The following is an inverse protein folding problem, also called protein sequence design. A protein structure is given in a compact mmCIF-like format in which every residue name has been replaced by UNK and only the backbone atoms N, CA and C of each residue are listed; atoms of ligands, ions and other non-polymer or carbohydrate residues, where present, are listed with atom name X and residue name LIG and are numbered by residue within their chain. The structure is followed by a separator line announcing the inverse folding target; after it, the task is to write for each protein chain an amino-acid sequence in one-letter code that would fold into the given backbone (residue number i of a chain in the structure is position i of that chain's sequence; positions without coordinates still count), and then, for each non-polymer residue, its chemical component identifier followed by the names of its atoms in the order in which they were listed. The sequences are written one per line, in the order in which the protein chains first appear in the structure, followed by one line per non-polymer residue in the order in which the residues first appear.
data_IF_026945930734
#
_entry.id   IF_026945930734
#
_cell.length_a   1.000
_cell.length_b   1.000
_cell.length_c   1.000
_cell.angle_alpha   90.00
_cell.angle_beta   90.00
_cell.angle_gamma   90.00
#
_symmetry.space_group_name_H-M   'P 1'
#
loop_
_entity.id
_entity.type
_entity.pdbx_description
1 polymer ?
#
# COMPACT_ATOMS: atom_id res chain seq x y z
N UNK A 1 25.44 -25.84 -10.77
CA UNK A 1 25.29 -24.69 -9.49
C UNK A 1 24.71 -25.22 -8.30
N UNK A 2 25.39 -24.54 -7.40
CA UNK A 2 25.25 -25.26 -6.19
C UNK A 2 23.32 -24.91 -5.55
N UNK A 3 22.77 -25.69 -4.71
CA UNK A 3 21.52 -25.75 -4.76
C UNK A 3 20.83 -24.63 -4.06
N UNK A 4 21.44 -23.87 -3.84
CA UNK A 4 21.45 -22.66 -3.19
C UNK A 4 21.12 -21.46 -4.03
N UNK A 5 21.57 -21.93 -5.02
CA UNK A 5 21.84 -20.53 -5.98
C UNK A 5 20.74 -20.00 -7.10
N UNK A 6 19.66 -21.72 -7.30
CA UNK A 6 18.93 -21.46 -8.20
C UNK A 6 17.87 -20.49 -7.40
N UNK A 7 17.38 -20.94 -6.16
CA UNK A 7 16.44 -20.14 -5.72
C UNK A 7 16.50 -18.53 -5.23
N UNK A 8 18.01 -18.33 -5.08
CA UNK A 8 18.45 -16.76 -5.21
C UNK A 8 18.21 -16.14 -6.41
N UNK A 9 18.49 -16.92 -7.25
CA UNK A 9 18.11 -16.25 -9.30
C UNK A 9 16.68 -16.09 -9.14
N UNK A 10 15.65 -16.83 -8.23
CA UNK A 10 14.37 -16.65 -8.74
C UNK A 10 13.62 -15.48 -7.85
N UNK A 11 14.40 -15.20 -6.81
CA UNK A 11 14.02 -14.17 -5.57
C UNK A 11 14.93 -12.81 -6.42
N UNK A 12 15.60 -12.75 -6.60
CA UNK A 12 16.67 -11.84 -7.38
C UNK A 12 15.57 -11.03 -8.78
N UNK A 13 15.43 -12.40 -9.40
CA UNK A 13 14.31 -12.16 -10.50
C UNK A 13 12.64 -11.36 -10.36
N UNK A 14 12.64 -12.23 -9.05
CA UNK A 14 11.48 -11.23 -8.39
C UNK A 14 11.81 -9.96 -8.53
N UNK A 15 12.20 -9.44 -7.66
CA UNK A 15 12.69 -8.32 -6.65
C UNK A 15 12.72 -7.59 -7.90
N UNK A 16 13.46 -7.70 -9.06
CA UNK A 16 13.86 -6.54 -10.20
C UNK A 16 12.06 -6.90 -11.22
N UNK A 17 11.66 -7.60 -11.05
CA UNK A 17 9.78 -7.85 -11.80
C UNK A 17 9.30 -6.91 -10.99
N UNK A 18 9.46 -7.16 -9.33
CA UNK A 18 8.09 -6.17 -8.59
C UNK A 18 8.52 -4.86 -8.64
N UNK A 19 10.07 -4.35 -8.58
CA UNK A 19 10.25 -3.08 -8.53
C UNK A 19 9.45 -2.29 -10.04
N UNK A 20 10.06 -3.29 -11.13
CA UNK A 20 9.15 -2.57 -12.30
C UNK A 20 7.88 -2.93 -12.55
N UNK A 21 7.34 -3.55 -12.01
CA UNK A 21 5.96 -3.54 -12.44
C UNK A 21 5.64 -2.44 -11.26
N UNK A 22 6.16 -2.59 -10.00
CA UNK A 22 5.44 -1.41 -9.20
C UNK A 22 5.76 0.39 -10.13
N UNK A 23 6.99 -0.10 -10.09
CA UNK A 23 7.03 1.53 -10.91
C UNK A 23 6.30 2.02 -11.65
N UNK A 24 5.98 0.98 -12.77
CA UNK A 24 5.01 0.87 -14.29
C UNK A 24 4.00 1.30 -13.67
N UNK A 25 3.39 0.77 -12.59
CA UNK A 25 1.54 1.25 -11.77
C UNK A 25 1.67 2.99 -11.24
N UNK A 26 2.92 2.88 -10.41
CA UNK A 26 2.94 4.42 -10.39
C UNK A 26 3.23 5.27 -11.22
N UNK A 27 3.81 4.89 -12.36
CA UNK A 27 4.11 6.17 -13.23
C UNK A 27 2.84 6.16 -14.29
N UNK A 28 1.90 4.75 -14.28
CA UNK A 28 0.98 4.78 -15.39
C UNK A 28 -0.21 5.53 -14.22
N UNK A 29 -0.16 5.68 -12.52
CA UNK A 29 -1.37 6.34 -12.02
C UNK A 29 -1.36 7.81 -11.99
N UNK A 30 -0.30 8.31 -12.58
CA UNK A 30 -0.21 9.72 -12.32
C UNK A 30 -0.48 10.42 -13.76
N UNK A 31 -1.39 9.62 -14.59
CA UNK A 31 -1.50 10.16 -15.76
C UNK A 31 -3.13 10.51 -15.44
N UNK A 32 -4.16 11.26 -15.77
CA UNK A 32 -5.17 11.90 -15.59
C UNK A 32 -5.84 11.00 -17.06
N UNK A 33 -6.98 10.04 -16.49
CA UNK A 33 -7.96 9.23 -17.08
C UNK A 33 -8.98 10.56 -17.99
N UNK A 34 -9.73 10.29 -18.84
CA UNK A 34 -11.02 11.31 -18.99
C UNK A 34 -12.09 11.29 -17.71
N UNK A 35 -12.02 12.80 -16.86
CA UNK A 35 -12.67 12.71 -15.96
C UNK A 35 -14.20 12.82 -16.40
N UNK A 36 -14.89 12.70 -16.12
CA UNK A 36 -16.74 13.14 -16.27
C UNK A 36 -17.46 14.18 -14.71
N UNK A 37 -17.73 14.93 -15.36
CA UNK A 37 -18.70 15.66 -14.00
C UNK A 37 -17.57 16.41 -13.49
N UNK A 38 -16.85 16.85 -13.49
CA UNK A 38 -15.28 17.68 -13.46
C UNK A 38 -16.11 19.35 -12.58
N UNK A 39 -16.10 19.25 -11.33
CA UNK A 39 -16.41 21.03 -11.02
C UNK A 39 -15.00 21.70 -11.12
N UNK A 40 -13.92 21.50 -10.69
CA UNK A 40 -12.54 21.63 -10.65
C UNK A 40 -11.29 20.93 -10.79
N UNK A 41 -10.38 21.09 -11.60
CA UNK A 41 -9.33 20.28 -12.08
C UNK A 41 -7.89 21.15 -11.53
N UNK A 42 -7.05 20.47 -11.11
CA UNK A 42 -5.56 21.50 -11.45
C UNK A 42 -4.49 19.98 -11.49
N UNK A 43 -3.11 20.45 -11.58
CA UNK A 43 -1.97 19.91 -11.06
C UNK A 43 -1.72 20.38 -10.07
N UNK A 44 -1.26 19.40 -8.84
CA UNK A 44 -0.24 20.05 -7.91
C UNK A 44 1.10 19.14 -7.61
N UNK A 45 2.25 20.40 -7.19
CA UNK A 45 3.24 19.46 -6.85
C UNK A 45 2.96 18.54 -5.56
N UNK A 46 3.87 17.29 -5.60
CA UNK A 46 3.54 16.50 -4.41
C UNK A 46 4.07 16.89 -3.46
N UNK A 47 3.34 16.67 -2.60
CA UNK A 47 3.57 17.12 -0.73
C UNK A 47 4.52 16.00 -0.38
N UNK A 48 5.56 16.58 0.55
CA UNK A 48 6.23 15.58 0.92
C UNK A 48 5.10 15.08 2.35
N UNK A 49 5.23 13.62 2.33
CA UNK A 49 4.16 13.19 3.37
C UNK A 49 4.10 13.29 4.71
N UNK A 50 5.89 12.83 5.05
CA UNK A 50 5.86 13.17 6.19
C UNK A 50 5.86 14.36 6.92
N UNK A 51 6.14 15.84 5.89
CA UNK A 51 5.65 17.08 7.13
C UNK A 51 4.18 17.36 6.98
N UNK A 52 3.08 16.62 6.33
CA UNK A 52 2.06 16.94 6.61
C UNK A 52 1.30 15.87 7.46
N UNK A 53 1.82 14.42 7.21
CA UNK A 53 1.34 13.30 7.92
C UNK A 53 2.08 12.30 8.11
N UNK A 54 2.79 12.73 9.19
CA UNK A 54 3.73 11.72 10.53
C UNK A 54 2.97 10.82 11.07
N UNK A 55 1.75 10.69 10.96
CA UNK A 55 1.29 9.13 11.88
C UNK A 55 0.63 8.30 10.46
N UNK A 56 0.35 8.41 9.33
CA UNK A 56 -0.09 7.76 8.43
C UNK A 56 1.20 6.93 7.73
N UNK A 57 2.13 8.22 7.78
CA UNK A 57 3.91 7.96 7.52
C UNK A 57 4.43 6.97 8.06
N UNK A 58 4.39 6.89 9.27
CA UNK A 58 5.21 5.97 10.22
C UNK A 58 4.27 4.65 10.14
N UNK A 59 3.29 4.68 10.27
CA UNK A 59 2.41 3.11 9.62
C UNK A 59 2.87 2.66 8.72
N UNK A 60 3.07 3.67 7.59
CA UNK A 60 3.11 2.90 5.93
C UNK A 60 4.75 2.02 6.06
N UNK A 61 5.67 3.18 7.25
CA UNK A 61 7.09 2.86 7.80
C UNK A 61 7.30 0.99 8.15
N UNK A 62 6.65 1.36 9.23
CA UNK A 62 6.39 -0.23 9.98
C UNK A 62 5.57 -0.86 9.16
N UNK A 63 4.46 -0.61 8.31
CA UNK A 63 4.29 -1.87 7.13
C UNK A 63 5.50 -2.25 6.21
N UNK A 64 6.39 -1.42 5.55
CA UNK A 64 7.07 -1.63 4.65
C UNK A 64 8.67 -2.03 5.41
N UNK A 65 8.74 -1.90 6.46
CA UNK A 65 9.60 -2.73 7.76
C UNK A 65 9.23 -4.03 7.94
N UNK A 66 8.02 -4.16 8.16
CA UNK A 66 7.87 -5.22 8.60
C UNK A 66 8.13 -6.94 7.07
N UNK A 67 7.91 -6.01 6.28
CA UNK A 67 8.26 -6.99 4.77
C UNK A 67 9.69 -7.33 4.16
N UNK A 68 10.19 -6.23 4.75
CA UNK A 68 11.64 -6.18 4.57
C UNK A 68 12.06 -7.28 6.02
N UNK A 69 11.85 -6.90 7.38
CA UNK A 69 11.92 -8.22 7.88
C UNK A 69 11.65 -9.30 7.65
N UNK A 70 10.82 -9.74 7.05
CA UNK A 70 9.80 -10.96 6.43
C UNK A 70 11.33 -11.53 5.67
N UNK A 71 11.42 -10.86 4.83
CA UNK A 71 12.45 -11.23 3.54
C UNK A 71 13.83 -11.59 4.24
N UNK A 72 14.48 -10.70 5.34
CA UNK A 72 15.32 -11.27 6.08
C UNK A 72 15.05 -12.19 6.56
N UNK A 73 14.56 -12.68 7.32
CA UNK A 73 14.59 -14.31 7.31
C UNK A 73 14.03 -14.95 6.36
N UNK A 74 14.00 -15.18 5.05
CA UNK A 74 14.03 -16.18 4.27
C UNK A 74 15.31 -15.89 3.92
N UNK A 75 16.63 -15.16 4.32
CA UNK A 75 17.78 -14.92 3.61
C UNK A 75 18.84 -16.51 4.67
N UNK A 76 18.68 -17.05 5.51
CA UNK A 76 18.65 -18.11 6.42
C UNK A 76 18.38 -19.70 6.08
N UNK A 77 16.82 -19.58 5.25
CA UNK A 77 16.28 -20.59 4.51
C UNK A 77 16.87 -20.98 3.12
N UNK A 78 17.33 -19.74 2.50
CA UNK A 78 18.16 -20.33 1.33
C UNK A 78 18.94 -21.37 1.70
N UNK A 79 20.03 -21.77 2.50
CA UNK A 79 21.02 -22.54 2.97
C UNK A 79 20.30 -23.85 3.91
N UNK A 80 19.31 -23.63 4.60
CA UNK A 80 18.75 -24.74 5.34
C UNK A 80 18.79 -26.17 4.19
N UNK A 81 19.18 -27.46 5.22
CA UNK A 81 18.59 -28.11 4.39
C UNK A 81 17.11 -28.35 3.48
N UNK A 82 17.15 -28.79 2.51
CA UNK A 82 16.17 -29.06 1.80
C UNK A 82 15.34 -30.65 1.94
N UNK A 83 13.56 -30.83 2.25
CA UNK A 83 13.26 -31.71 2.02
C UNK A 83 13.93 -33.08 1.32
N UNK A 84 14.37 -32.15 -0.27
CA UNK A 84 14.91 -33.16 -1.38
C UNK A 84 16.40 -33.70 -1.12
N UNK A 85 17.04 -33.22 -0.01
CA UNK A 85 18.15 -33.79 0.39
C UNK A 85 18.21 -35.33 1.14
N UNK A 86 16.85 -35.68 1.61
CA UNK A 86 16.24 -36.69 2.55
C UNK A 86 15.64 -37.94 1.63
N UNK A 87 14.92 -37.38 0.84
CA UNK A 87 14.07 -38.23 0.08
C UNK A 87 14.94 -38.86 -1.36
N UNK A 88 15.39 -39.52 -1.34
CA UNK A 88 16.24 -40.13 -1.90
C UNK A 88 15.51 -40.86 -3.24
N UNK A 89 15.58 -40.80 -4.78
CA UNK A 89 15.10 -41.20 -5.91
C UNK A 89 13.85 -42.36 -6.20
N UNK A 90 13.09 -42.50 -5.20
CA UNK A 90 11.81 -42.67 -5.27
C UNK A 90 10.29 -41.75 -5.30
N UNK A 91 10.97 -40.63 -5.19
CA UNK A 91 9.81 -39.48 -5.35
C UNK A 91 8.93 -39.21 -6.53
N UNK A 92 7.42 -39.49 -5.85
CA UNK A 92 6.52 -39.35 -7.12
C UNK A 92 6.85 -37.59 -7.63
N UNK A 93 6.22 -37.96 -9.27
CA UNK A 93 6.60 -36.90 -10.02
C UNK A 93 6.05 -35.59 -8.99
N UNK A 94 4.59 -35.63 -8.60
CA UNK A 94 3.45 -34.75 -7.87
C UNK A 94 4.65 -34.20 -6.57
N UNK A 95 4.99 -34.85 -6.10
CA UNK A 95 5.69 -34.54 -5.01
C UNK A 95 7.12 -33.65 -5.43
N UNK A 96 7.79 -34.05 -6.03
CA UNK A 96 9.01 -33.54 -6.81
C UNK A 96 8.32 -31.82 -7.30
N UNK A 97 7.33 -32.03 -7.67
CA UNK A 97 6.45 -30.49 -8.64
C UNK A 97 6.27 -29.54 -7.33
N UNK A 98 5.35 -29.93 -6.10
CA UNK A 98 5.19 -29.50 -5.28
C UNK A 98 6.62 -28.58 -4.28
N UNK A 99 7.38 -29.52 -4.20
CA UNK A 99 8.27 -29.07 -3.78
C UNK A 99 9.38 -27.87 -4.69
N UNK A 100 9.65 -28.18 -5.66
CA UNK A 100 9.77 -27.19 -6.67
C UNK A 100 9.19 -26.19 -6.82
N UNK A 101 7.56 -26.23 -6.52
CA UNK A 101 6.80 -25.32 -6.42
C UNK A 101 7.20 -24.29 -5.15
N UNK A 102 7.17 -24.66 -4.05
CA UNK A 102 7.24 -23.99 -2.70
C UNK A 102 8.66 -23.14 -2.75
N UNK A 103 9.52 -24.13 -3.27
CA UNK A 103 10.95 -23.54 -3.28
C UNK A 103 10.92 -21.98 -4.47
N UNK A 104 11.10 -22.46 -5.66
CA UNK A 104 11.17 -21.41 -6.51
C UNK A 104 9.89 -20.28 -6.32
N UNK A 105 8.61 -21.00 -6.35
CA UNK A 105 7.56 -19.76 -6.74
C UNK A 105 7.94 -19.08 -5.13
N UNK A 106 8.15 -19.41 -3.37
CA UNK A 106 8.05 -18.74 -3.03
C UNK A 106 9.37 -17.89 -2.58
N UNK A 107 10.53 -18.23 -3.16
CA UNK A 107 11.51 -17.50 -3.65
C UNK A 107 11.33 -16.58 -4.29
N UNK A 108 10.92 -16.49 -5.53
CA UNK A 108 10.46 -15.39 -6.57
C UNK A 108 9.20 -14.43 -6.16
N UNK A 109 8.71 -14.92 -5.19
CA UNK A 109 7.20 -14.37 -4.79
C UNK A 109 7.85 -12.98 -3.21
N UNK A 110 8.78 -14.01 -2.47
CA UNK A 110 9.66 -13.10 -1.31
C UNK A 110 10.46 -12.00 -2.30
N UNK A 111 10.61 -12.07 -3.11
CA UNK A 111 11.82 -11.45 -4.28
C UNK A 111 10.94 -10.18 -4.66
N UNK A 112 9.57 -10.16 -5.51
CA UNK A 112 8.60 -9.64 -5.88
C UNK A 112 7.90 -8.72 -4.94
N UNK A 113 7.58 -9.20 -3.81
CA UNK A 113 7.03 -8.16 -2.89
C UNK A 113 8.26 -7.21 -1.92
N UNK A 114 9.25 -8.04 -2.01
CA UNK A 114 10.75 -6.94 -1.54
C UNK A 114 10.87 -6.11 -2.92
N UNK A 115 11.22 -6.57 -3.60
CA UNK A 115 11.39 -5.80 -4.80
C UNK A 115 10.11 -4.39 -4.92
N UNK A 116 9.02 -4.72 -4.96
CA UNK A 116 7.75 -4.03 -4.76
C UNK A 116 7.92 -2.82 -3.82
N UNK A 117 8.10 -2.90 -2.44
CA UNK A 117 8.12 -2.05 -1.80
C UNK A 117 9.83 -1.32 -1.55
N UNK A 118 10.39 -2.09 -1.89
CA UNK A 118 11.76 -1.43 -2.24
C UNK A 118 12.01 0.11 -3.01
N UNK A 119 10.65 -0.16 -4.41
CA UNK A 119 10.86 0.54 -4.89
C UNK A 119 9.76 1.49 -4.90
N UNK A 120 8.39 1.20 -4.46
CA UNK A 120 7.37 2.06 -4.20
C UNK A 120 7.53 3.43 -3.07
N UNK A 121 8.64 2.90 -1.86
CA UNK A 121 9.03 3.32 -0.97
C UNK A 121 9.36 4.69 -1.25
N UNK A 122 11.00 4.64 -1.92
CA UNK A 122 11.67 6.07 -2.58
C UNK A 122 10.88 6.68 -3.51
N UNK A 123 9.63 6.20 -4.24
CA UNK A 123 9.56 6.89 -5.25
C UNK A 123 7.80 7.33 -4.28
N UNK A 124 7.44 7.10 -3.14
CA UNK A 124 6.39 7.60 -2.90
C UNK A 124 7.15 9.17 -1.76
N UNK A 125 8.12 8.47 -0.87
CA UNK A 125 8.72 9.90 0.09
C UNK A 125 9.66 10.52 -1.18
N UNK A 126 10.23 10.68 -1.90
CA UNK A 126 10.82 11.68 -2.99
C UNK A 126 9.80 11.53 -4.00
N UNK A 127 8.40 11.99 -4.12
CA UNK A 127 7.59 12.49 -5.36
C UNK A 127 7.97 13.46 -5.88
N UNK A 128 8.33 13.69 -6.94
CA UNK A 128 9.11 14.94 -7.84
C UNK A 128 8.08 14.98 -8.58
N UNK A 129 6.71 14.23 -9.17
CA UNK A 129 6.04 14.63 -10.20
C UNK A 129 4.75 15.19 -9.97
N UNK A 130 4.20 15.95 -10.57
CA UNK A 130 3.15 16.70 -10.65
C UNK A 130 1.76 15.47 -10.24
N UNK A 131 0.70 15.59 -9.49
CA UNK A 131 -0.30 15.17 -9.30
C UNK A 131 -1.71 15.41 -9.72
N UNK A 132 -2.76 15.46 -10.28
CA UNK A 132 -3.96 15.47 -11.05
C UNK A 132 -4.99 15.45 -9.95
N UNK A 133 -5.26 16.64 -9.92
CA UNK A 133 -6.38 16.32 -9.51
C UNK A 133 -7.51 16.86 -9.48
N UNK A 134 -8.77 16.47 -9.37
CA UNK A 134 -10.61 16.87 -9.77
C UNK A 134 -11.77 16.86 -8.46
N UNK A 135 -12.18 17.68 -8.54
CA UNK A 135 -13.40 17.83 -7.61
C UNK A 135 -14.47 17.66 -8.57
N UNK A 136 -15.54 16.54 -8.16
CA UNK A 136 -16.64 15.99 -9.01
C UNK A 136 -17.72 15.74 -7.97
N UNK A 137 -19.05 15.73 -8.66
CA UNK A 137 -20.16 15.22 -7.48
C UNK A 137 -20.16 14.18 -6.78
N UNK A 138 -19.30 12.94 -7.32
CA UNK A 138 -19.20 11.85 -6.48
C UNK A 138 -17.87 11.55 -5.75
N UNK A 139 -17.37 12.16 -5.76
CA UNK A 139 -15.84 12.80 -5.00
C UNK A 139 -14.45 13.02 -5.27
N UNK A 140 -13.69 13.33 -4.58
CA UNK A 140 -12.29 14.17 -5.28
C UNK A 140 -11.59 12.47 -6.11
N UNK A 141 -11.15 12.93 -7.21
CA UNK A 141 -10.32 12.34 -8.12
C UNK A 141 -8.77 12.74 -7.73
N UNK A 142 -7.95 11.78 -7.39
CA UNK A 142 -6.55 11.82 -7.57
C UNK A 142 -6.16 11.31 -7.61
N UNK A 143 -5.34 11.33 -9.22
CA UNK A 143 -4.78 10.46 -10.16
C UNK A 143 -5.87 9.87 -10.87
N UNK A 144 -6.24 8.40 -10.78
CA UNK A 144 -6.77 7.52 -11.89
C UNK A 144 -8.30 7.02 -10.64
N UNK A 145 -7.93 7.73 -9.52
CA UNK A 145 -8.75 6.95 -7.95
C UNK A 145 -9.76 8.06 -7.75
N UNK A 146 -10.81 7.58 -7.76
CA UNK A 146 -11.86 8.38 -7.55
C UNK A 146 -12.00 7.92 -5.50
N UNK A 147 -11.90 9.23 -5.17
CA UNK A 147 -11.92 8.81 -3.72
C UNK A 147 -13.31 9.58 -3.28
N UNK A 148 -14.68 8.67 -3.12
CA UNK A 148 -15.82 8.94 -2.72
C UNK A 148 -16.03 9.89 -1.88
N UNK A 149 -17.19 10.98 -1.63
CA UNK A 149 -17.18 11.65 -0.24
C UNK A 149 -17.88 10.89 0.86
N UNK A 150 -18.26 9.91 0.84
CA UNK A 150 -18.37 9.01 1.93
C UNK A 150 -17.46 8.46 3.15
N UNK A 151 -15.80 8.60 2.10
CA UNK A 151 -14.65 8.32 2.77
C UNK A 151 -14.03 9.35 3.68
N UNK A 152 -14.85 10.40 3.15
CA UNK A 152 -14.24 11.78 4.44
C UNK A 152 -15.48 12.47 4.76
N UNK A 153 -15.14 12.52 6.42
CA UNK A 153 -15.90 12.93 7.83
C UNK A 153 -16.51 14.20 7.58
N UNK A 154 -14.99 15.25 7.57
CA UNK A 154 -15.43 16.47 7.14
C UNK A 154 -13.90 17.32 6.29
N UNK A 155 -14.12 18.75 5.78
CA UNK A 155 -12.56 19.23 5.84
C UNK A 155 -12.54 20.45 6.44
N UNK A 156 -11.14 20.88 6.43
CA UNK A 156 -10.39 22.22 6.89
C UNK A 156 -9.38 22.74 5.93
N UNK A 157 -9.73 23.90 6.68
CA UNK A 157 -9.02 25.26 5.70
C UNK A 157 -8.13 25.91 6.19
N UNK A 158 -6.49 25.51 6.23
CA UNK A 158 -5.16 26.14 6.85
C UNK A 158 -5.10 27.24 5.17
N UNK A 159 -5.53 28.26 5.66
CA UNK A 159 -5.69 29.42 5.03
C UNK A 159 -4.36 29.70 4.58
N UNK A 160 -2.99 30.03 5.80
CA UNK A 160 -1.67 30.43 5.95
C UNK A 160 -0.63 29.61 4.82
N UNK A 161 -1.17 28.06 4.99
CA UNK A 161 -0.63 27.31 3.91
C UNK A 161 -1.40 27.33 2.96
N UNK A 162 -2.17 27.58 2.30
CA UNK A 162 -3.23 27.44 1.32
C UNK A 162 -3.49 26.04 1.02
N UNK A 163 -3.78 25.57 2.00
CA UNK A 163 -4.21 23.99 2.45
C UNK A 163 -5.94 23.56 2.20
N UNK A 164 -5.69 22.31 1.81
CA UNK A 164 -7.72 21.74 2.35
C UNK A 164 -7.17 20.44 2.86
N UNK A 165 -7.41 20.01 4.03
CA UNK A 165 -7.80 19.06 4.64
C UNK A 165 -8.67 18.33 4.61
N UNK A 166 -8.47 17.11 4.17
CA UNK A 166 -10.16 15.92 4.01
C UNK A 166 -9.39 15.13 5.16
N UNK A 167 -10.83 14.77 6.34
CA UNK A 167 -10.17 13.68 7.12
C UNK A 167 -11.13 12.39 7.29
N UNK A 168 -10.61 11.39 7.41
CA UNK A 168 -11.36 10.19 7.43
C UNK A 168 -12.65 9.68 7.90
N UNK A 169 -13.53 9.59 7.54
CA UNK A 169 -14.66 9.30 7.74
C UNK A 169 -14.60 7.88 9.53
N UNK A 170 -13.69 6.96 8.93
CA UNK A 170 -13.53 5.69 9.95
C UNK A 170 -12.44 6.44 11.36
N UNK A 171 -12.05 7.45 11.05
CA UNK A 171 -10.52 7.86 11.89
C UNK A 171 -10.72 9.59 11.54
N UNK A 172 -11.87 10.60 12.08
CA UNK A 172 -12.44 11.82 11.60
C UNK A 172 -11.26 13.05 12.18
N UNK A 173 -10.44 12.26 13.09
CA UNK A 173 -8.89 13.41 13.15
C UNK A 173 -7.92 12.90 12.57
N UNK A 174 -7.44 11.80 11.65
CA UNK A 174 -7.08 11.68 10.69
C UNK A 174 -7.23 12.47 9.33
N UNK A 175 -6.16 12.83 8.79
CA UNK A 175 -6.53 13.56 7.25
C UNK A 175 -5.79 12.82 6.63
N UNK A 176 -6.67 11.98 5.63
CA UNK A 176 -6.57 11.28 4.46
C UNK A 176 -5.99 11.43 3.35
N UNK A 177 -6.42 13.01 3.28
CA UNK A 177 -6.17 13.94 1.83
C UNK A 177 -5.92 15.08 2.27
N UNK A 178 -4.65 15.52 1.33
CA UNK A 178 -4.52 17.30 1.56
C UNK A 178 -4.02 17.59 0.40
N UNK A 179 -4.88 18.79 -0.22
CA UNK A 179 -4.68 19.20 -1.07
C UNK A 179 -3.61 20.74 -0.88
N UNK A 180 -3.30 21.41 -1.71
CA UNK A 180 -2.44 22.33 -1.96
C UNK A 180 -2.71 23.05 -3.42
N UNK A 181 -3.87 23.40 -3.41
CA UNK A 181 -4.15 23.85 -4.94
C UNK A 181 -3.37 25.36 -5.31
N UNK A 182 -2.90 25.37 -6.51
CA UNK A 182 -1.63 26.43 -7.34
C UNK A 182 -2.41 27.49 -6.88
N UNK A 183 -1.30 28.70 -6.79
CA UNK A 183 -1.88 29.90 -6.25
C UNK A 183 -3.35 30.82 -7.60
N UNK A 184 -3.39 30.30 -8.65
CA UNK A 184 -3.96 30.36 -9.84
C UNK A 184 -5.55 29.78 -9.58
N UNK A 185 -5.82 29.24 -8.54
CA UNK A 185 -6.93 28.43 -8.35
C UNK A 185 -7.69 29.21 -7.05
N UNK A 186 -8.39 29.74 -7.09
CA UNK A 186 -9.20 30.27 -5.75
C UNK A 186 -9.50 29.39 -4.56
N UNK A 187 -8.76 29.46 -3.30
CA UNK A 187 -8.75 28.29 -2.31
C UNK A 187 -10.20 28.42 -1.86
N UNK A 188 -11.21 29.42 -2.10
CA UNK A 188 -12.24 30.18 -1.52
C UNK A 188 -12.96 29.36 -2.44
N UNK A 189 -12.91 28.94 -3.68
CA UNK A 189 -13.75 28.83 -4.95
C UNK A 189 -14.20 26.82 -4.43
N UNK A 190 -12.52 26.55 -4.17
CA UNK A 190 -12.49 24.72 -3.55
C UNK A 190 -13.07 24.55 -2.81
N UNK A 191 -12.62 25.59 -1.73
CA UNK A 191 -13.38 25.07 -0.11
C UNK A 191 -14.67 24.90 -0.42
N UNK A 192 -15.71 26.15 -1.04
CA UNK A 192 -16.87 26.19 -1.16
C UNK A 192 -17.65 25.14 -1.89
N UNK A 193 -16.73 24.53 -2.98
CA UNK A 193 -17.09 23.24 -3.95
C UNK A 193 -17.08 22.10 -2.89
N UNK A 194 -16.31 22.15 -2.07
CA UNK A 194 -16.22 20.35 -0.89
C UNK A 194 -16.94 21.05 0.12
N UNK A 195 -17.47 22.06 0.43
CA UNK A 195 -18.50 22.46 1.36
C UNK A 195 -19.79 22.11 0.88
N UNK A 196 -20.13 22.03 -0.18
CA UNK A 196 -21.54 21.75 -0.65
C UNK A 196 -21.47 20.00 -0.70
N UNK A 197 -20.67 19.21 -0.27
CA UNK A 197 -20.81 17.37 0.14
C UNK A 197 -20.28 17.21 1.74
N UNK A 198 -19.24 18.24 2.08
CA UNK A 198 -18.54 17.61 3.44
C UNK A 198 -18.87 18.95 4.70
N UNK A 199 -19.17 18.47 5.34
CA UNK A 199 -19.17 19.62 6.54
C UNK A 199 -17.54 20.38 6.66
N UNK A 200 -17.55 21.70 7.59
CA UNK A 200 -16.25 22.00 7.65
C UNK A 200 -15.83 21.86 9.46
N UNK A 201 -16.79 21.18 10.01
CA UNK A 201 -16.45 20.72 11.69
C UNK A 201 -16.49 19.75 11.90
N UNK A 202 -16.14 19.44 12.78
CA UNK A 202 -16.27 18.03 13.60
C UNK A 202 -17.05 17.27 13.83
N UNK A 203 -17.87 15.87 13.24
CA UNK A 203 -18.43 15.40 13.89
C UNK A 203 -19.14 15.63 15.36
N UNK A 204 -20.31 15.75 15.44
CA UNK A 204 -20.55 15.64 17.03
C UNK A 204 -20.76 14.62 17.28
N UNK A 205 -21.01 13.79 19.09
CA UNK A 205 -21.06 12.93 19.49
C UNK A 205 -19.67 12.31 20.01
N UNK A 206 -20.21 11.33 20.61
CA UNK A 206 -19.31 10.03 21.26
C UNK A 206 -18.74 9.25 20.15
N UNK A 207 -17.36 9.73 19.73
CA UNK A 207 -16.55 8.25 19.46
C UNK A 207 -15.65 7.13 19.78
N UNK A 208 -16.57 6.23 19.28
CA UNK A 208 -15.51 4.64 19.61
C UNK A 208 -13.87 4.91 19.78
N UNK A 209 -13.54 4.94 20.83
CA UNK A 209 -12.24 5.12 21.13
C UNK A 209 -11.42 4.47 20.11
N UNK A 210 -11.44 3.04 19.66
CA UNK A 210 -10.61 2.68 18.40
C UNK A 210 -10.75 3.50 16.88
N UNK A 211 -11.79 4.60 16.84
CA UNK A 211 -11.65 5.09 15.57
C UNK A 211 -10.89 6.63 15.52
N UNK A 212 -9.47 6.57 16.45
CA UNK A 212 -8.34 7.43 16.37
C UNK A 212 -7.52 7.32 15.66
N UNK A 213 -6.40 8.21 14.95
CA UNK A 213 -5.26 7.91 14.21
C UNK A 213 -4.26 8.06 15.76
N UNK A 214 -4.84 8.17 16.46
CA UNK A 214 -3.36 7.30 17.67
C UNK A 214 -3.49 5.82 17.54
N UNK A 215 -4.89 5.58 17.32
CA UNK A 215 -4.75 3.93 17.29
C UNK A 215 -3.90 3.07 15.86
N UNK A 216 -4.22 4.01 14.99
CA UNK A 216 -3.38 3.33 13.60
C UNK A 216 -2.22 2.44 13.62
N UNK A 217 -1.22 3.40 14.69
CA UNK A 217 0.53 2.43 14.55
C UNK A 217 0.11 1.54 15.82
N UNK A 218 -0.49 1.22 16.67
CA UNK A 218 -0.89 -0.01 17.16
C UNK A 218 -1.38 -0.92 16.61
N UNK A 219 -2.45 -0.68 15.49
CA UNK A 219 -3.00 -1.78 14.96
C UNK A 219 -1.97 -2.39 13.71
N UNK A 220 -1.17 -1.56 13.18
CA UNK A 220 -0.32 -2.09 12.58
C UNK A 220 0.78 -3.19 12.70
N UNK A 221 1.16 -2.26 14.24
CA UNK A 221 2.23 -3.21 15.13
C UNK A 221 1.61 -5.24 15.13
N UNK A 222 -0.06 -4.72 15.86
CA UNK A 222 -0.70 -6.13 16.10
C UNK A 222 -0.80 -6.64 14.80
N UNK A 223 -0.89 -6.30 13.56
CA UNK A 223 -1.34 -6.43 12.41
C UNK A 223 -0.03 -6.91 11.76
N UNK A 224 1.32 -6.61 12.14
CA UNK A 224 2.27 -6.90 11.17
C UNK A 224 3.19 -8.10 12.43
N UNK A 225 3.59 -7.70 13.35
CA UNK A 225 4.76 -8.30 14.49
C UNK A 225 4.36 -9.32 14.63
N UNK A 226 3.26 -10.71 14.79
CA UNK A 226 2.74 -11.66 14.56
C UNK A 226 3.52 -12.26 13.81
N UNK A 227 3.37 -11.94 12.56
CA UNK A 227 3.80 -12.77 11.12
C UNK A 227 4.82 -12.76 10.96
N UNK A 228 5.88 -11.40 11.58
CA UNK A 228 7.62 -11.27 11.61
C UNK A 228 8.03 -12.43 12.34
N UNK A 229 7.59 -12.36 13.99
CA UNK A 229 7.55 -13.57 14.64
C UNK A 229 7.29 -14.87 14.23
N UNK A 230 6.45 -14.75 13.66
CA UNK A 230 6.19 -16.57 13.01
C UNK A 230 7.03 -16.57 11.69
N UNK A 231 7.63 -15.30 11.34
CA UNK A 231 8.35 -15.58 9.45
C UNK A 231 9.40 -16.03 10.21
N UNK A 232 10.48 -16.01 11.59
CA UNK A 232 11.10 -16.18 12.04
C UNK A 232 11.60 -17.42 12.69
N UNK A 233 10.38 -17.93 13.23
CA UNK A 233 10.22 -19.59 13.20
C UNK A 233 10.23 -20.54 12.07
N UNK A 234 9.28 -19.70 11.20
CA UNK A 234 9.25 -20.97 9.93
C UNK A 234 10.58 -20.53 9.15
N UNK A 235 11.45 -19.87 9.05
CA UNK A 235 13.04 -19.42 8.73
C UNK A 235 13.51 -20.72 9.30
N UNK A 236 13.40 -21.56 10.38
CA UNK A 236 13.60 -22.68 11.07
C UNK A 236 13.45 -23.86 10.16
N UNK A 237 12.46 -24.23 9.41
CA UNK A 237 12.21 -25.32 9.02
C UNK A 237 13.14 -25.91 7.42
N UNK A 238 13.01 -27.06 7.08
CA UNK A 238 13.24 -27.40 5.77
C UNK A 238 12.98 -26.13 4.82
N UNK A 239 14.53 -25.75 3.80
CA UNK A 239 14.16 -24.83 3.38
C UNK A 239 13.09 -24.26 2.27
N UNK A 240 11.98 -25.40 1.58
CA UNK A 240 11.09 -25.26 0.79
C UNK A 240 9.50 -25.07 1.53
N UNK A 241 9.90 -25.83 2.87
CA UNK A 241 8.46 -25.35 3.48
C UNK A 241 9.10 -24.04 4.06
N UNK A 242 9.69 -23.61 4.44
CA UNK A 242 10.62 -22.07 4.95
C UNK A 242 10.31 -21.38 4.57
N UNK A 243 10.50 -21.03 2.45
CA UNK A 243 10.93 -20.53 1.81
C UNK A 243 9.12 -20.12 1.21
N UNK A 244 8.09 -21.21 1.02
CA UNK A 244 6.59 -20.85 0.98
C UNK A 244 5.77 -20.39 2.24
N UNK A 245 6.31 -20.52 3.78
CA UNK A 245 5.52 -20.09 4.19
C UNK A 245 5.85 -18.43 4.59
N UNK A 246 7.10 -18.19 4.51
CA UNK A 246 7.22 -16.72 4.76
C UNK A 246 6.62 -15.90 3.37
N UNK A 247 6.81 -16.70 2.10
CA UNK A 247 5.86 -16.17 1.02
C UNK A 247 4.34 -15.61 1.69
N UNK A 248 3.79 -16.91 1.76
CA UNK A 248 2.25 -16.67 2.82
C UNK A 248 2.65 -15.64 3.57
N UNK A 249 3.51 -15.84 4.50
CA UNK A 249 3.33 -14.40 5.60
C UNK A 249 3.45 -13.29 5.13
N UNK A 250 4.47 -12.73 4.21
CA UNK A 250 5.04 -11.53 3.44
C UNK A 250 3.20 -11.04 2.51
N UNK A 251 2.44 -11.98 2.17
CA UNK A 251 1.41 -11.94 1.39
C UNK A 251 0.63 -11.54 2.39
N UNK A 252 0.12 -12.17 3.59
CA UNK A 252 -0.65 -11.97 4.66
C UNK A 252 -0.63 -10.31 4.97
N UNK A 253 0.97 -9.83 5.28
CA UNK A 253 1.56 -8.64 5.65
C UNK A 253 1.36 -7.53 5.00
N UNK A 254 1.02 -7.64 3.50
CA UNK A 254 1.46 -6.70 2.44
C UNK A 254 -0.44 -6.49 2.05
N UNK A 255 -1.07 -7.65 2.68
CA UNK A 255 -2.72 -7.74 2.96
C UNK A 255 -3.84 -6.98 3.68
N UNK A 256 -3.05 -7.33 5.20
CA UNK A 256 -3.69 -7.01 5.82
C UNK A 256 -3.02 -5.45 6.88
N UNK A 257 -2.11 -5.08 6.21
CA UNK A 257 -1.59 -3.73 6.40
C UNK A 257 -1.86 -3.15 5.27
N UNK A 258 -2.70 -3.17 4.20
CA UNK A 258 -2.86 -2.63 3.06
C UNK A 258 -4.38 -2.16 3.79
N UNK A 259 -4.94 -3.37 3.83
CA UNK A 259 -6.51 -3.38 4.21
C UNK A 259 -6.50 -2.15 5.42
N UNK A 260 -6.04 -2.27 6.83
CA UNK A 260 -5.81 -1.20 7.91
C UNK A 260 -5.32 -0.05 7.61
N UNK A 261 -4.51 0.04 6.57
CA UNK A 261 -3.96 1.47 5.91
C UNK A 261 -5.60 2.40 5.14
N UNK A 262 -6.24 1.81 4.28
CA UNK A 262 -7.13 1.32 3.71
C UNK A 262 -7.97 2.23 4.28
N UNK A 263 -8.68 1.36 5.34
CA UNK A 263 -9.88 1.91 6.28
C UNK A 263 -9.54 3.13 7.03
N UNK A 264 -8.18 3.03 7.39
CA UNK A 264 -7.98 4.24 8.60
C UNK A 264 -7.97 5.61 7.66
N UNK A 265 -8.21 5.75 6.55
CA UNK A 265 -7.51 6.48 5.40
C UNK A 265 -8.72 7.03 4.79
N UNK A 266 -9.85 5.74 4.35
CA UNK A 266 -11.33 6.16 3.50
C UNK A 266 -11.80 5.38 4.33
N UNK A 267 -11.86 4.79 5.72
CA UNK A 267 -13.27 4.17 5.99
C UNK A 267 -14.06 2.92 4.86
N UNK A 268 -13.48 3.10 4.20
CA UNK A 268 -13.95 1.91 2.83
C UNK A 268 -13.21 0.46 3.37
N UNK A 269 -13.53 -0.67 3.78
CA UNK A 269 -13.39 -2.28 3.58
C UNK A 269 -13.57 -2.30 2.23
N UNK A 270 -12.77 -1.40 1.13
CA UNK A 270 -12.90 -1.86 -0.35
C UNK A 270 -12.21 -2.79 -0.70
N UNK A 271 -12.42 -4.11 -1.29
CA UNK A 271 -11.82 -5.20 -2.27
C UNK A 271 -11.65 -4.63 -3.40
N UNK A 272 -10.61 -4.25 -3.47
CA UNK A 272 -9.88 -3.59 -4.50
C UNK A 272 -10.97 -2.48 -5.52
N UNK A 273 -9.95 -1.64 -5.48
CA UNK A 273 -10.66 0.09 -5.87
C UNK A 273 -10.77 -0.26 -7.88
N UNK A 274 -11.64 -0.83 -7.78
CA UNK A 274 -11.72 -1.18 -9.39
C UNK A 274 -11.55 0.02 -10.69
N UNK A 275 -10.30 0.21 -10.72
CA UNK A 275 -10.19 1.31 -11.82
C UNK A 275 -11.55 0.39 -12.97
N UNK A 276 -12.32 1.03 -12.80
CA UNK A 276 -13.64 1.00 -14.28
C UNK A 276 -12.89 2.01 -15.07
N UNK A 277 -11.71 1.35 -16.08
CA UNK A 277 -11.76 2.31 -17.24
C UNK A 277 -13.19 2.18 -18.21
N UNK A 278 -13.16 3.31 -18.38
CA UNK A 278 -15.02 3.84 -19.19
C UNK A 278 -14.09 3.59 -20.31
N UNK A 279 -14.61 2.47 -21.79
CA UNK A 279 -13.93 2.88 -22.89
C UNK A 279 -15.40 3.79 -23.21
N UNK A 280 -15.39 4.82 -23.40
CA UNK A 280 -16.45 5.47 -24.54
C UNK A 280 -16.35 4.55 -25.63
N UNK A 281 -17.37 3.68 -25.79
CA UNK A 281 -18.10 2.63 -27.10
C UNK A 281 -18.74 4.02 -27.76
N UNK A 282 -18.64 4.80 -28.76
CA UNK A 282 -19.44 5.30 -29.82
C UNK A 282 -20.69 5.46 -29.82
#
# INVERSE_FOLDING_TARGET
MSSVMLPLLFFAAGMVFGGRSTYRKIKMSRRTGQITGVLHEWTEAPLPAWEYERISTTAILIHVLAVFVLSAAALPAFSNPGILNEYPESADRVTLLMVWFAQYFGAGLIGFLSGSVLISFPLIIYRHDPVAYAITEKGIVHDRTLLPWESFSRFSLERDRRMVSLYSTFAPDLPALILRPPAVISLTEVATAIHGFLPDHAPEGERAWYRTRFCLIPAMILACAPFVLLGWLVARLPREAALFGIALLTMSVVSLGGQILNLFAFGTRSPGVRSRTQNPTA
#
